data_IF_424302354265
#
_entry.id   IF_424302354265
#
_cell.length_a   1.000
_cell.length_b   1.000
_cell.length_c   1.000
_cell.angle_alpha   90.00
_cell.angle_beta   90.00
_cell.angle_gamma   90.00
#
_symmetry.space_group_name_H-M   'P 1'
#
loop_
_entity.id
_entity.type
_entity.pdbx_description
1 polymer ?
#
# COMPACT_ATOMS: atom_id res chain seq x y z
N UNK A 1 -9.73 2.58 -12.11
CA UNK A 1 -9.78 0.98 -12.00
C UNK A 1 -10.99 0.75 -13.50
N UNK A 2 -10.91 -0.42 -13.98
CA UNK A 2 -12.22 -0.64 -14.97
C UNK A 2 -12.68 -1.45 -14.06
N UNK A 3 -14.30 -0.91 -14.55
CA UNK A 3 -15.21 -1.69 -13.85
C UNK A 3 -15.28 -3.52 -13.94
N UNK A 4 -15.33 -4.27 -12.93
CA UNK A 4 -15.21 -5.63 -12.80
C UNK A 4 -13.61 -5.89 -12.78
N UNK A 5 -12.83 -4.96 -12.46
CA UNK A 5 -11.70 -5.08 -11.98
C UNK A 5 -11.25 -6.47 -11.76
N UNK A 6 -11.93 -7.54 -10.34
CA UNK A 6 -11.56 -8.47 -9.98
C UNK A 6 -11.47 -9.60 -11.37
N UNK A 7 -12.64 -9.55 -12.01
CA UNK A 7 -12.48 -10.52 -12.80
C UNK A 7 -11.72 -10.11 -14.16
N UNK A 8 -11.35 -8.95 -14.58
CA UNK A 8 -9.89 -8.70 -15.09
C UNK A 8 -9.12 -9.25 -14.16
N UNK A 9 -8.69 -9.26 -13.17
CA UNK A 9 -7.16 -9.86 -12.98
C UNK A 9 -7.07 -11.27 -12.91
N UNK A 10 -8.73 -11.97 -12.32
CA UNK A 10 -8.78 -13.28 -12.27
C UNK A 10 -8.51 -13.60 -13.65
N UNK A 11 -9.16 -13.40 -14.43
CA UNK A 11 -8.88 -13.94 -16.28
C UNK A 11 -7.31 -13.77 -16.74
N UNK A 12 -6.59 -12.67 -16.39
CA UNK A 12 -5.52 -12.16 -16.65
C UNK A 12 -4.42 -13.32 -15.67
N UNK A 13 -4.74 -13.46 -14.96
CA UNK A 13 -3.56 -14.49 -14.17
C UNK A 13 -3.91 -16.14 -14.56
N UNK A 14 -4.84 -16.18 -14.59
CA UNK A 14 -5.41 -17.27 -15.04
C UNK A 14 -4.53 -17.65 -16.66
N UNK A 15 -4.08 -16.46 -17.48
CA UNK A 15 -3.85 -16.57 -18.58
C UNK A 15 -2.14 -16.27 -18.70
N UNK A 16 -1.59 -16.08 -17.88
CA UNK A 16 -0.22 -15.46 -17.30
C UNK A 16 0.51 -16.04 -16.12
N UNK A 17 0.42 -17.34 -15.59
CA UNK A 17 0.87 -17.89 -14.67
C UNK A 17 2.80 -17.84 -13.79
N UNK A 18 3.08 -17.12 -15.01
CA UNK A 18 4.31 -16.32 -14.04
C UNK A 18 4.07 -15.21 -13.38
N UNK A 19 2.98 -14.23 -14.09
CA UNK A 19 2.48 -13.25 -12.99
C UNK A 19 1.87 -13.67 -11.90
N UNK A 20 1.27 -14.65 -12.37
CA UNK A 20 0.42 -15.06 -11.07
C UNK A 20 1.05 -15.40 -10.08
N UNK A 21 2.84 -16.49 -10.75
CA UNK A 21 3.67 -16.77 -8.67
C UNK A 21 4.22 -15.00 -8.61
N UNK A 22 4.13 -14.10 -9.24
CA UNK A 22 4.64 -12.86 -8.89
C UNK A 22 3.65 -12.05 -7.82
N UNK A 23 2.38 -12.21 -8.51
CA UNK A 23 1.30 -11.43 -8.02
C UNK A 23 0.95 -12.01 -6.54
N UNK A 24 1.38 -13.04 -6.27
CA UNK A 24 0.63 -14.08 -5.20
C UNK A 24 1.86 -13.58 -3.95
N UNK A 25 2.97 -13.50 -4.26
CA UNK A 25 4.37 -12.95 -3.51
C UNK A 25 3.94 -11.55 -2.85
N UNK A 26 3.93 -10.97 -3.98
CA UNK A 26 4.16 -9.36 -3.73
C UNK A 26 3.11 -8.72 -3.76
N UNK A 27 1.46 -9.07 -4.35
CA UNK A 27 0.23 -8.57 -3.97
C UNK A 27 0.14 -7.44 -5.13
N UNK A 28 1.14 -6.85 -6.21
CA UNK A 28 1.50 -6.27 -7.21
C UNK A 28 1.81 -6.38 -8.30
N UNK A 29 1.83 -5.78 -9.05
CA UNK A 29 2.06 -6.30 -10.74
C UNK A 29 2.47 -4.58 -11.81
N UNK A 30 3.79 -5.01 -12.20
CA UNK A 30 3.95 -3.84 -12.59
C UNK A 30 3.21 -3.50 -13.87
N UNK A 31 2.40 -4.28 -14.78
CA UNK A 31 1.64 -3.90 -16.03
C UNK A 31 0.37 -3.86 -15.66
N UNK A 32 -0.46 -3.61 -14.45
CA UNK A 32 -1.75 -3.92 -14.11
C UNK A 32 -3.07 -3.78 -15.00
N UNK A 33 -3.74 -4.60 -15.79
CA UNK A 33 -4.33 -4.31 -16.62
C UNK A 33 -5.88 -3.81 -16.85
N UNK A 34 -5.97 -3.82 -15.23
CA UNK A 34 -7.13 -2.95 -14.23
C UNK A 34 -7.20 -1.28 -14.42
N UNK A 35 -5.56 -0.97 -14.52
CA UNK A 35 -5.39 0.19 -14.79
C UNK A 35 -5.57 0.80 -15.91
N UNK A 36 -6.87 2.08 -16.01
CA UNK A 36 -7.30 2.79 -17.11
C UNK A 36 -6.21 3.34 -17.51
N UNK A 37 -5.85 4.58 -18.64
CA UNK A 37 -4.78 5.85 -18.65
C UNK A 37 -5.09 7.17 -18.12
N UNK A 38 -6.77 6.99 -17.17
CA UNK A 38 -6.51 7.98 -16.19
C UNK A 38 -6.33 7.57 -14.71
N UNK A 39 -6.09 6.21 -14.64
CA UNK A 39 -5.72 5.96 -13.55
C UNK A 39 -4.12 5.91 -13.40
N UNK A 40 -3.71 5.98 -14.60
CA UNK A 40 -2.42 5.32 -14.43
C UNK A 40 -2.21 7.15 -14.42
N UNK A 41 -2.17 8.02 -14.89
CA UNK A 41 -1.82 9.63 -14.54
C UNK A 41 -2.35 10.13 -13.49
N UNK A 42 -3.32 9.76 -12.72
CA UNK A 42 -4.03 10.18 -11.33
C UNK A 42 -2.36 9.08 -10.27
N UNK A 43 -2.21 8.28 -10.57
CA UNK A 43 -1.28 7.49 -9.76
C UNK A 43 0.12 8.11 -9.92
N UNK A 44 0.80 8.61 -11.25
CA UNK A 44 2.06 8.89 -11.36
C UNK A 44 1.86 10.42 -10.69
N UNK A 45 0.58 10.78 -10.60
CA UNK A 45 0.58 12.40 -9.81
C UNK A 45 0.15 12.59 -8.34
N UNK A 46 0.36 11.37 -7.81
CA UNK A 46 -0.57 10.87 -6.53
C UNK A 46 -1.90 11.47 -6.50
N UNK A 47 -2.44 12.28 -6.95
CA UNK A 47 -3.58 12.35 -7.03
C UNK A 47 -4.85 11.58 -6.70
N UNK A 48 -4.56 10.47 -6.89
CA UNK A 48 -5.25 9.50 -6.41
C UNK A 48 -5.47 9.30 -4.63
N UNK A 49 -4.48 9.89 -3.72
CA UNK A 49 -4.34 9.82 -2.89
C UNK A 49 -4.44 11.17 -1.88
N UNK A 50 -5.00 11.70 -2.56
CA UNK A 50 -6.22 13.21 -2.01
C UNK A 50 -7.20 13.00 -1.27
N UNK A 51 -8.23 11.72 -1.65
CA UNK A 51 -9.37 11.94 -0.68
C UNK A 51 -8.35 10.81 0.33
N UNK A 52 -7.74 10.78 0.97
CA UNK A 52 -7.28 10.07 2.05
C UNK A 52 -7.09 11.17 2.74
N UNK A 53 -7.02 12.50 2.51
CA UNK A 53 -6.58 13.41 2.96
C UNK A 53 -7.73 13.75 4.31
N UNK A 54 -9.12 13.51 3.19
CA UNK A 54 -10.21 13.41 4.34
C UNK A 54 -10.53 12.78 5.24
N UNK A 55 -10.18 11.45 5.00
CA UNK A 55 -9.86 10.25 5.95
C UNK A 55 -9.08 10.69 6.83
N UNK A 56 -8.04 11.32 6.75
CA UNK A 56 -6.91 12.29 8.27
C UNK A 56 -7.76 13.11 8.89
N UNK A 57 -8.66 14.14 8.37
CA UNK A 57 -9.29 15.11 8.90
C UNK A 57 -10.46 15.00 9.78
N UNK A 58 -11.23 13.60 9.09
CA UNK A 58 -12.20 12.99 10.00
C UNK A 58 -11.98 12.00 10.89
N UNK A 59 -10.23 12.01 11.33
CA UNK A 59 -10.07 11.11 12.10
C UNK A 59 -10.42 9.19 11.65
N UNK A 60 -10.07 9.03 10.63
CA UNK A 60 -10.21 7.27 10.45
C UNK A 60 -8.84 7.00 9.73
N UNK A 61 -8.11 8.03 9.27
CA UNK A 61 -6.83 7.58 9.30
C UNK A 61 -5.59 8.75 9.86
N UNK A 62 -4.43 8.08 9.70
CA UNK A 62 -2.81 9.06 10.20
C UNK A 62 -2.53 9.38 9.16
N UNK A 63 -1.35 10.50 9.32
CA UNK A 63 -0.45 10.92 8.21
C UNK A 63 0.54 9.35 8.17
N UNK A 64 1.29 9.19 9.40
CA UNK A 64 1.50 7.97 9.68
C UNK A 64 0.98 6.65 9.96
N UNK A 65 1.13 5.43 9.50
CA UNK A 65 0.86 4.43 10.11
C UNK A 65 1.12 3.54 8.83
N UNK A 66 -0.16 2.20 9.34
CA UNK A 66 0.05 0.83 8.53
C UNK A 66 -0.34 1.54 7.81
N UNK A 67 -0.08 0.92 6.06
CA UNK A 67 -0.70 0.67 4.76
C UNK A 67 -2.46 0.48 5.49
N UNK A 68 -3.83 1.11 4.36
CA UNK A 68 -4.99 0.45 4.25
C UNK A 68 -5.16 -0.69 3.20
N UNK A 69 -5.06 -1.66 4.43
CA UNK A 69 -5.27 -2.73 3.48
C UNK A 69 -6.73 -2.80 2.81
N UNK A 70 -7.05 -3.69 1.84
CA UNK A 70 -8.41 -4.03 1.37
C UNK A 70 -9.27 -5.48 2.36
N UNK A 71 -10.26 -5.19 2.34
CA UNK A 71 -10.77 -6.39 2.93
C UNK A 71 -10.88 -8.01 2.66
N UNK A 72 -10.42 -8.21 1.13
CA UNK A 72 -10.12 -8.82 -0.06
C UNK A 72 -8.76 -8.96 1.03
N UNK A 73 -7.78 -8.72 1.18
CA UNK A 73 -6.37 -8.84 1.57
C UNK A 73 -6.60 -9.51 3.33
N UNK A 74 -7.53 -9.60 3.86
CA UNK A 74 -7.61 -10.21 5.65
C UNK A 74 -7.75 -11.11 5.60
N UNK A 75 -7.83 -12.29 4.58
CA UNK A 75 -7.49 -13.69 4.66
C UNK A 75 -5.61 -13.98 4.52
N UNK A 76 -4.92 -13.34 3.50
CA UNK A 76 -4.05 -13.54 3.13
C UNK A 76 -2.89 -13.09 4.44
N UNK A 77 -3.93 -12.36 5.03
CA UNK A 77 -2.67 -11.85 6.16
C UNK A 77 -2.47 -12.10 7.03
N UNK A 78 -3.85 -13.43 7.57
CA UNK A 78 -3.38 -14.48 8.98
C UNK A 78 -3.52 -13.65 9.99
N UNK A 79 -2.91 -14.42 11.46
CA UNK A 79 -2.39 -13.52 12.60
C UNK A 79 -1.71 -12.45 12.41
N UNK A 80 -1.54 -11.48 11.40
CA UNK A 80 -0.99 -10.18 11.78
C UNK A 80 -2.31 -9.35 11.34
N UNK A 81 -3.48 -9.26 11.08
CA UNK A 81 -4.58 -8.62 11.28
C UNK A 81 -4.89 -8.32 11.88
N UNK A 82 -5.15 -8.80 13.37
CA UNK A 82 -5.03 -8.55 14.32
C UNK A 82 -4.58 -7.79 15.71
N UNK A 83 -3.01 -7.77 14.92
CA UNK A 83 -1.81 -6.99 15.53
C UNK A 83 -2.08 -5.59 14.36
N UNK A 84 -2.52 -5.33 13.35
CA UNK A 84 -2.01 -4.31 12.28
C UNK A 84 -3.32 -3.24 12.31
N UNK A 85 -4.87 -4.01 12.98
CA UNK A 85 -6.03 -3.58 12.92
C UNK A 85 -6.10 -2.15 14.03
N UNK A 86 -5.13 -2.42 15.13
CA UNK A 86 -4.94 -1.66 16.60
C UNK A 86 -4.77 -0.24 16.46
N UNK A 87 -3.92 -0.33 15.41
CA UNK A 87 -3.05 1.53 14.62
C UNK A 87 -4.33 1.46 13.32
N UNK A 88 -4.16 3.30 13.07
CA UNK A 88 -4.83 3.47 12.61
C UNK A 88 -4.13 3.83 11.42
N UNK A 89 -4.77 3.30 10.03
CA UNK A 89 -3.91 3.03 8.64
C UNK A 89 -3.97 4.68 8.56
N UNK A 90 -2.24 4.39 7.66
CA UNK A 90 -1.53 5.90 7.70
C UNK A 90 -1.60 6.15 5.65
N UNK A 91 -1.32 7.39 5.13
CA UNK A 91 -1.09 8.08 4.00
C UNK A 91 0.53 7.55 4.04
N UNK A 92 1.39 7.42 5.01
CA UNK A 92 2.32 7.00 4.69
C UNK A 92 3.02 5.84 5.52
N UNK A 93 3.74 5.41 5.43
CA UNK A 93 4.21 4.36 6.53
C UNK A 93 5.48 3.69 6.52
N UNK A 94 6.20 2.76 7.46
CA UNK A 94 7.60 2.38 7.70
C UNK A 94 8.46 1.63 6.38
N UNK A 95 7.55 1.10 5.58
CA UNK A 95 7.59 0.17 4.98
C UNK A 95 8.28 0.96 3.38
N UNK A 96 7.01 1.86 3.33
CA UNK A 96 6.69 2.95 2.22
C UNK A 96 7.81 3.84 1.90
N UNK A 97 8.60 3.76 3.07
CA UNK A 97 9.81 4.83 2.71
C UNK A 97 11.04 4.07 3.32
N UNK A 98 10.85 3.24 3.31
CA UNK A 98 12.08 2.18 3.85
C UNK A 98 12.89 1.64 2.57
N UNK A 99 12.67 2.67 1.16
CA UNK A 99 13.15 1.91 0.02
C UNK A 99 13.35 0.85 -0.89
N UNK A 100 11.97 -0.05 0.10
CA UNK A 100 12.01 -1.76 -0.43
C UNK A 100 10.51 -1.59 -1.36
N UNK A 101 10.23 -1.47 -2.59
CA UNK A 101 9.71 -1.42 -3.23
C UNK A 101 8.85 -2.90 -3.49
N UNK A 102 10.03 -4.03 -3.69
CA UNK A 102 9.94 -4.73 -3.85
C UNK A 102 10.15 -6.41 -3.00
N UNK A 103 9.84 -5.96 -1.51
CA UNK A 103 9.72 -6.55 -0.37
C UNK A 103 8.00 -7.41 -0.36
N UNK A 104 8.18 -8.85 -0.01
CA UNK A 104 6.84 -9.54 -0.29
C UNK A 104 5.92 -8.76 0.68
N UNK A 105 4.46 -9.56 0.45
CA UNK A 105 3.50 -9.08 0.84
C UNK A 105 3.69 -9.42 2.49
N UNK A 106 4.47 -10.44 2.94
CA UNK A 106 4.25 -11.41 4.08
C UNK A 106 5.35 -10.43 5.02
N UNK A 107 6.95 -9.56 4.30
CA UNK A 107 7.11 -8.68 4.65
C UNK A 107 7.17 -7.33 5.76
N UNK A 108 5.86 -7.00 4.52
CA UNK A 108 5.54 -5.99 4.24
C UNK A 108 4.70 -5.91 5.90
N UNK A 109 3.29 -6.75 5.95
CA UNK A 109 3.00 -7.19 7.23
C UNK A 109 3.70 -7.46 8.15
N UNK A 110 4.56 -7.72 8.23
CA UNK A 110 5.58 -7.73 9.80
C UNK A 110 6.54 -6.40 10.25
N UNK A 111 6.83 -5.80 9.30
CA UNK A 111 6.90 -4.53 9.43
C UNK A 111 5.83 -3.60 9.94
N UNK A 112 4.46 -3.50 9.34
CA UNK A 112 3.24 -3.07 9.42
C UNK A 112 3.05 -3.47 10.87
N UNK A 113 3.26 -4.91 11.48
CA UNK A 113 2.75 -5.09 12.90
C UNK A 113 3.74 -4.66 13.75
N UNK A 114 4.96 -4.58 13.75
CA UNK A 114 6.16 -3.88 14.75
C UNK A 114 5.81 -2.74 14.74
N UNK A 115 5.39 -1.90 13.78
CA UNK A 115 5.25 -0.37 13.75
C UNK A 115 3.78 -0.27 14.77
N UNK A 116 2.65 -1.16 14.13
CA UNK A 116 1.23 -1.06 15.09
C UNK A 116 1.89 -1.46 16.98
N UNK A 117 2.69 -2.40 16.89
CA UNK A 117 3.50 -2.77 18.76
C UNK A 117 3.87 -1.44 19.09
N UNK A 118 5.00 -0.99 18.17
CA UNK A 118 5.86 0.25 18.92
C UNK A 118 5.37 1.77 18.18
N UNK A 119 4.47 1.98 18.20
CA UNK A 119 3.98 3.21 17.52
C UNK A 119 5.11 4.38 18.51
N UNK A 120 5.76 5.13 18.19
CA UNK A 120 6.46 6.32 18.81
C UNK A 120 6.56 7.17 17.75
N UNK A 121 6.36 8.21 18.51
CA UNK A 121 6.23 9.93 17.67
C UNK A 121 7.63 10.04 16.64
N UNK A 122 8.63 9.79 17.65
CA UNK A 122 10.18 9.87 17.17
C UNK A 122 10.40 9.32 15.87
N UNK A 123 9.71 8.23 15.72
CA UNK A 123 9.79 7.23 14.48
C UNK A 123 9.04 7.75 13.47
N UNK A 124 7.65 8.31 14.08
CA UNK A 124 6.78 9.09 13.11
C UNK A 124 7.50 10.05 12.30
N UNK A 125 7.92 10.78 12.56
CA UNK A 125 8.75 12.15 12.53
C UNK A 125 10.21 11.79 11.09
N UNK A 126 10.18 10.68 11.92
CA UNK A 126 11.43 10.44 10.96
C UNK A 126 10.55 9.47 9.62
N UNK A 127 9.36 9.26 9.94
CA UNK A 127 9.07 8.40 8.41
C UNK A 127 8.16 9.67 7.56
N UNK A 128 7.82 10.74 7.79
CA UNK A 128 7.43 11.80 7.26
C UNK A 128 8.64 12.43 6.87
N UNK A 129 9.47 12.58 6.91
CA UNK A 129 10.96 13.44 6.88
C UNK A 129 11.45 12.39 5.07
N UNK A 130 11.20 11.40 5.53
CA UNK A 130 11.78 10.64 4.13
C UNK A 130 10.62 10.44 3.35
N UNK A 131 9.41 10.21 3.99
CA UNK A 131 8.60 10.65 2.37
C UNK A 131 8.23 11.93 2.02
N UNK A 132 8.42 13.11 2.64
CA UNK A 132 8.81 14.68 1.73
C UNK A 132 10.29 14.17 0.86
N UNK A 133 11.04 13.29 1.49
CA UNK A 133 12.43 13.28 0.62
C UNK A 133 12.37 12.35 -0.34
N UNK A 134 11.09 11.25 -0.01
CA UNK A 134 11.02 10.59 -1.47
C UNK A 134 9.76 11.51 -2.76
N UNK A 135 8.99 11.81 -1.66
CA UNK A 135 8.12 12.77 -2.95
C UNK A 135 9.18 13.93 -3.66
N UNK A 136 9.89 14.47 -3.11
CA UNK A 136 11.18 15.39 -3.72
C UNK A 136 11.90 14.65 -5.00
N UNK A 137 12.17 13.82 -4.47
CA UNK A 137 13.20 12.83 -5.33
C UNK A 137 12.22 12.48 -6.39
N UNK A 138 10.76 12.26 -6.69
CA UNK A 138 10.01 11.46 -8.07
C UNK A 138 10.35 9.98 -7.30
N UNK A 139 10.80 9.40 -6.26
CA UNK A 139 11.00 7.64 -6.47
C UNK A 139 9.83 7.04 -5.55
N UNK A 140 9.07 6.59 -5.83
CA UNK A 140 8.19 5.44 -6.08
C UNK A 140 6.62 6.12 -6.74
N UNK A 141 6.57 6.71 -7.46
CA UNK A 141 5.97 6.89 -8.48
C UNK A 141 5.42 6.09 -9.76
N UNK A 142 4.87 4.74 -9.18
CA UNK A 142 4.71 4.38 -10.25
C UNK A 142 3.31 3.53 -10.95
#
# INVERSE_FOLDING_TARGET
MVVGADDVLKKYLDENPKEAREYEKYKKMKNDPRITKTGKFLRKTSLDEWPQFINILNGTMSLVGPRPYLPRERKDMGDYYEYIIQAKPGLTGPWQVGGRSDISFEDRMKIDKEYAEKQDLKNDMKILFKTVEKVFKKEGAC
#
